data_IF_667679964313
#
_entry.id   IF_667679964313
#
_cell.length_a   1.000
_cell.length_b   1.000
_cell.length_c   1.000
_cell.angle_alpha   90.00
_cell.angle_beta   90.00
_cell.angle_gamma   90.00
#
_symmetry.space_group_name_H-M   'P 1'
#
loop_
_entity.id
_entity.type
_entity.pdbx_description
1 polymer ?
#
# COMPACT_ATOMS: atom_id res chain seq x y z
N UNK A 1 28.95 15.63 9.31
CA UNK A 1 27.60 15.16 9.15
C UNK A 1 26.74 14.35 9.03
N UNK A 2 26.33 13.67 10.44
CA UNK A 2 25.76 12.38 10.14
C UNK A 2 24.71 12.07 9.05
N UNK A 3 25.32 11.02 7.85
CA UNK A 3 24.29 10.26 7.30
C UNK A 3 22.61 10.38 7.31
N UNK A 4 21.76 11.41 6.87
CA UNK A 4 20.55 11.05 7.05
C UNK A 4 20.04 9.90 6.16
N UNK A 5 19.40 8.91 6.43
CA UNK A 5 18.68 7.71 6.56
C UNK A 5 17.67 7.79 5.74
N UNK A 6 17.82 7.04 4.33
CA UNK A 6 16.57 7.73 3.51
C UNK A 6 15.52 6.66 3.87
N UNK A 7 14.68 7.16 4.71
CA UNK A 7 13.43 6.32 4.86
C UNK A 7 12.46 6.72 3.73
N UNK A 8 11.77 5.26 3.94
CA UNK A 8 10.42 5.49 2.96
C UNK A 8 9.21 5.99 3.43
N UNK A 9 8.37 6.97 2.89
CA UNK A 9 7.09 7.25 3.54
C UNK A 9 5.81 5.85 2.38
N UNK A 10 5.91 4.90 3.35
CA UNK A 10 4.65 4.12 3.03
C UNK A 10 5.09 2.65 3.57
N UNK A 11 3.34 2.17 3.92
CA UNK A 11 3.80 0.80 4.50
C UNK A 11 2.68 0.51 4.04
N UNK A 12 2.70 -0.03 2.37
CA UNK A 12 2.18 -0.31 1.19
C UNK A 12 1.68 -2.32 1.66
N UNK A 13 1.24 -2.69 2.66
CA UNK A 13 0.90 -3.93 2.76
C UNK A 13 -0.05 -4.69 1.65
N UNK A 14 0.48 -5.13 0.66
CA UNK A 14 -0.69 -5.96 0.01
C UNK A 14 -0.87 -7.47 -0.75
N UNK A 15 -1.33 -8.07 -0.80
CA UNK A 15 -1.74 -9.18 -0.82
C UNK A 15 -0.07 -10.57 -1.53
N UNK A 16 0.49 -10.51 -1.25
CA UNK A 16 1.38 -11.77 -2.20
C UNK A 16 -0.07 -12.34 -2.96
N UNK A 17 0.28 -11.99 -4.63
CA UNK A 17 -0.46 -13.03 -5.33
C UNK A 17 0.09 -13.79 -5.86
N UNK A 18 -0.17 -15.06 -5.24
CA UNK A 18 0.13 -16.64 -5.37
C UNK A 18 -0.77 -16.69 -6.68
N UNK A 19 -0.46 -16.65 -7.82
CA UNK A 19 -0.47 -16.94 -8.66
C UNK A 19 0.51 -18.41 -9.17
N UNK A 20 -0.18 -20.05 -8.76
CA UNK A 20 0.37 -20.93 -8.55
C UNK A 20 0.29 -21.36 -10.12
N UNK A 21 1.68 -20.96 -10.58
CA UNK A 21 2.08 -21.93 -11.86
C UNK A 21 3.28 -22.42 -11.93
N UNK A 22 3.91 -23.53 -10.73
CA UNK A 22 5.06 -23.61 -11.11
C UNK A 22 4.87 -24.47 -12.50
N UNK A 23 5.72 -24.40 -13.44
CA UNK A 23 6.57 -24.58 -14.09
C UNK A 23 7.91 -24.88 -14.03
N UNK A 24 7.88 -26.22 -13.16
CA UNK A 24 9.49 -26.91 -12.35
C UNK A 24 11.02 -26.54 -13.55
N UNK A 25 11.22 -25.71 -13.28
CA UNK A 25 12.29 -25.42 -13.61
C UNK A 25 13.82 -26.45 -12.63
N UNK A 26 14.41 -26.97 -13.14
CA UNK A 26 15.35 -27.50 -12.31
C UNK A 26 16.19 -26.30 -11.14
N UNK A 27 15.95 -26.28 -9.92
CA UNK A 27 16.33 -25.65 -8.90
C UNK A 27 18.01 -25.49 -9.25
N UNK A 28 18.10 -24.27 -9.44
CA UNK A 28 19.69 -23.51 -9.01
C UNK A 28 19.38 -22.81 -7.95
N UNK A 29 20.02 -23.01 -7.07
CA UNK A 29 20.46 -22.60 -5.65
C UNK A 29 20.74 -21.00 -5.75
N UNK A 30 19.71 -20.13 -5.86
CA UNK A 30 19.06 -18.70 -5.73
C UNK A 30 19.81 -18.43 -4.46
N UNK A 31 21.30 -18.01 -4.70
CA UNK A 31 21.68 -17.22 -3.30
C UNK A 31 20.75 -15.92 -3.22
N UNK A 32 20.57 -15.53 -2.18
CA UNK A 32 19.93 -14.30 -1.42
C UNK A 32 20.97 -13.31 -1.71
N UNK A 33 20.34 -12.33 -3.01
CA UNK A 33 21.00 -11.22 -3.25
C UNK A 33 22.23 -10.46 -2.44
N UNK A 34 23.07 -10.26 -2.18
CA UNK A 34 23.99 -9.64 -1.11
C UNK A 34 24.26 -8.41 -1.23
N UNK A 35 23.77 -7.73 -1.94
CA UNK A 35 23.74 -6.04 -2.46
C UNK A 35 22.82 -5.42 -3.49
N UNK A 36 22.66 -4.25 -3.08
CA UNK A 36 21.42 -3.59 -3.81
C UNK A 36 21.39 -3.61 -5.47
N UNK A 37 22.95 -3.95 -5.61
CA UNK A 37 23.00 -3.51 -7.31
C UNK A 37 22.39 -5.06 -8.18
N UNK A 38 22.53 -6.20 -7.43
CA UNK A 38 21.88 -7.72 -7.13
C UNK A 38 20.37 -7.86 -7.06
N UNK A 39 20.12 -6.95 -5.99
CA UNK A 39 18.54 -6.59 -5.76
C UNK A 39 17.80 -6.04 -6.44
N UNK A 40 18.37 -4.92 -7.29
CA UNK A 40 17.36 -3.98 -7.90
C UNK A 40 17.08 -4.45 -9.60
N UNK A 41 18.49 -5.76 -9.62
CA UNK A 41 18.15 -5.94 -11.26
C UNK A 41 16.83 -6.38 -12.12
N UNK A 42 16.87 -5.93 -13.04
CA UNK A 42 15.14 -6.23 -13.39
C UNK A 42 15.41 -7.88 -14.34
N UNK A 43 14.46 -8.89 -14.10
CA UNK A 43 14.44 -9.86 -14.98
C UNK A 43 14.26 -9.81 -16.17
N UNK A 44 15.24 -10.39 -16.42
CA UNK A 44 15.44 -10.56 -18.25
C UNK A 44 14.53 -10.97 -18.79
N UNK A 45 13.29 -11.48 -18.57
CA UNK A 45 12.09 -11.48 -19.09
C UNK A 45 11.11 -10.70 -18.40
N UNK A 46 10.40 -10.03 -19.55
CA UNK A 46 9.14 -9.30 -18.98
C UNK A 46 8.14 -10.16 -18.08
N UNK A 47 7.37 -9.85 -17.05
CA UNK A 47 6.40 -10.83 -16.98
C UNK A 47 5.18 -10.63 -17.34
N UNK A 48 4.34 -12.04 -17.37
CA UNK A 48 3.16 -12.20 -17.99
C UNK A 48 2.47 -10.14 -17.73
N UNK A 49 1.50 -9.94 -18.83
CA UNK A 49 0.74 -8.84 -18.23
C UNK A 49 -0.22 -9.21 -17.04
N UNK A 50 -0.91 -8.69 -15.91
CA UNK A 50 -1.76 -9.14 -14.95
C UNK A 50 -2.86 -9.15 -15.57
N UNK A 51 -3.88 -10.02 -14.43
CA UNK A 51 -4.65 -10.95 -14.61
C UNK A 51 -5.53 -9.38 -14.70
N UNK A 52 -6.97 -8.97 -15.49
CA UNK A 52 -7.61 -7.64 -15.60
C UNK A 52 -8.39 -8.34 -14.37
N UNK A 53 -8.84 -6.94 -13.50
CA UNK A 53 -9.91 -7.49 -12.72
C UNK A 53 -11.01 -6.15 -12.62
N UNK A 54 -12.16 -6.59 -13.78
CA UNK A 54 -12.78 -5.81 -14.91
C UNK A 54 -14.15 -6.48 -14.56
N UNK A 55 -14.12 -7.41 -14.16
CA UNK A 55 -15.67 -8.90 -14.12
C UNK A 55 -16.39 -8.63 -12.79
N UNK A 56 -17.36 -8.95 -12.59
CA UNK A 56 -17.87 -8.82 -11.52
C UNK A 56 -17.80 -10.28 -10.77
N UNK A 57 -17.19 -10.93 -10.64
CA UNK A 57 -16.77 -11.41 -10.00
C UNK A 57 -15.12 -11.18 -9.28
N UNK A 58 -14.71 -10.28 -9.66
CA UNK A 58 -13.34 -9.57 -9.11
C UNK A 58 -13.79 -8.09 -8.10
N UNK A 59 -15.39 -8.11 -7.71
CA UNK A 59 -15.54 -7.40 -7.06
C UNK A 59 -15.51 -7.62 -5.63
N UNK A 60 -15.46 -8.62 -5.33
CA UNK A 60 -15.03 -9.13 -3.47
C UNK A 60 -13.52 -8.94 -3.53
N UNK A 61 -13.16 -9.39 -4.21
CA UNK A 61 -11.24 -9.22 -4.48
C UNK A 61 -10.73 -7.31 -3.94
N UNK A 62 -11.10 -6.88 -4.93
CA UNK A 62 -11.41 -5.54 -5.18
C UNK A 62 -11.50 -4.72 -3.63
N UNK A 63 -12.69 -5.16 -3.16
CA UNK A 63 -13.25 -4.53 -1.93
C UNK A 63 -12.54 -5.78 -0.22
N UNK A 64 -12.10 -6.72 -0.60
CA UNK A 64 -10.98 -6.92 0.47
C UNK A 64 -9.44 -5.96 0.25
N UNK A 65 -8.92 -5.67 -0.67
CA UNK A 65 -8.15 -4.59 -0.98
C UNK A 65 -8.51 -3.34 0.20
N UNK A 66 -9.44 -3.18 -0.50
CA UNK A 66 -10.20 -1.78 0.17
C UNK A 66 -10.14 -1.63 1.42
N UNK A 67 -10.64 -3.02 1.59
CA UNK A 67 -10.56 -2.93 3.63
C UNK A 67 -9.46 -3.21 4.23
N UNK A 68 -8.08 -4.04 3.69
CA UNK A 68 -7.04 -3.70 4.07
C UNK A 68 -6.31 -2.19 4.01
N UNK A 69 -6.62 -1.58 3.12
CA UNK A 69 -6.12 0.08 2.56
C UNK A 69 -6.82 0.18 3.94
N UNK A 70 -7.74 0.13 4.47
CA UNK A 70 -8.47 1.09 4.89
C UNK A 70 -8.20 0.87 6.38
N UNK A 71 -8.10 -0.60 6.85
CA UNK A 71 -7.19 -0.99 8.17
C UNK A 71 -5.96 -0.23 8.46
N UNK A 72 -5.10 -0.18 7.61
CA UNK A 72 -3.63 0.74 7.48
C UNK A 72 -3.68 1.83 7.59
N UNK A 73 -4.86 2.58 6.84
CA UNK A 73 -5.03 4.35 7.28
C UNK A 73 -5.68 4.42 8.92
N UNK A 74 -6.59 4.33 9.13
CA UNK A 74 -7.02 3.61 10.16
C UNK A 74 -5.67 3.49 11.52
N UNK A 75 -5.12 2.44 11.26
CA UNK A 75 -3.92 2.26 12.40
C UNK A 75 -3.01 3.56 12.27
N UNK A 76 -2.40 4.54 11.05
CA UNK A 76 -1.84 5.37 11.08
C UNK A 76 -2.51 6.58 11.57
N UNK A 77 -3.80 6.43 11.14
CA UNK A 77 -4.67 7.83 11.88
C UNK A 77 -4.38 8.03 13.76
N UNK A 78 -4.17 6.37 13.77
CA UNK A 78 -4.23 6.25 15.61
C UNK A 78 -3.06 7.19 16.37
N UNK A 79 -1.87 7.39 15.72
CA UNK A 79 -0.73 8.02 15.73
C UNK A 79 -0.56 9.72 15.63
N UNK A 80 -1.74 9.90 14.71
CA UNK A 80 -1.93 11.44 14.64
C UNK A 80 -2.81 11.49 15.71
N UNK A 81 -4.05 10.92 16.61
CA UNK A 81 -4.42 11.51 17.32
C UNK A 81 -3.86 11.01 18.48
N UNK A 82 -2.82 10.55 19.00
CA UNK A 82 -1.55 10.11 19.85
C UNK A 82 -1.79 8.89 21.04
N UNK A 83 -0.86 7.88 20.40
CA UNK A 83 -0.30 7.58 21.99
C UNK A 83 1.20 7.09 20.49
N UNK A 84 2.33 7.31 21.11
CA UNK A 84 3.43 6.38 20.80
C UNK A 84 2.99 5.09 21.11
N UNK A 85 3.16 4.04 21.41
CA UNK A 85 3.07 2.95 21.52
C UNK A 85 3.63 2.32 22.99
N UNK A 86 4.02 1.80 23.79
CA UNK A 86 4.30 1.79 25.21
C UNK A 86 5.70 1.78 24.76
N UNK A 87 7.12 2.71 25.04
CA UNK A 87 8.05 2.59 25.19
C UNK A 87 8.51 1.08 25.59
N UNK A 88 9.28 0.77 24.19
CA UNK A 88 9.77 -0.69 24.68
C UNK A 88 10.05 -1.20 25.45
N UNK A 89 10.19 -2.61 26.22
CA UNK A 89 11.29 -3.20 27.73
C UNK A 89 11.94 -3.41 27.35
N UNK A 90 12.35 -3.71 25.85
CA UNK A 90 13.53 -4.49 25.80
C UNK A 90 14.67 -3.07 25.61
N UNK A 91 16.08 -2.85 26.12
CA UNK A 91 17.17 -1.94 26.20
C UNK A 91 17.71 -1.77 24.26
N UNK A 92 17.24 -2.86 23.45
CA UNK A 92 17.63 -3.14 22.03
C UNK A 92 16.52 -2.25 21.26
N UNK A 93 15.24 -2.12 22.10
CA UNK A 93 14.06 -1.12 21.31
C UNK A 93 14.02 0.09 21.45
N UNK A 94 15.01 1.21 22.95
CA UNK A 94 15.07 2.35 22.86
C UNK A 94 16.43 2.87 22.31
N UNK A 95 16.56 1.82 21.14
CA UNK A 95 17.59 2.56 19.74
C UNK A 95 16.94 2.66 18.65
N UNK A 96 15.51 2.41 18.80
CA UNK A 96 14.35 2.61 17.33
C UNK A 96 13.97 3.92 17.38
N UNK A 97 13.99 4.51 16.48
CA UNK A 97 13.44 6.26 16.25
C UNK A 97 11.81 5.96 16.26
N UNK A 98 11.26 6.72 17.13
CA UNK A 98 9.63 6.58 17.26
C UNK A 98 9.01 6.42 15.73
N UNK A 99 9.88 6.64 14.72
CA UNK A 99 8.82 6.25 13.46
C UNK A 99 9.69 4.94 12.84
N UNK A 100 10.44 4.09 13.20
CA UNK A 100 10.81 2.92 13.56
C UNK A 100 9.34 1.85 13.67
N UNK A 101 9.59 2.49 15.34
CA UNK A 101 8.74 1.81 16.18
C UNK A 101 6.89 1.56 15.92
N UNK A 102 6.73 2.74 15.49
CA UNK A 102 4.90 2.76 14.81
C UNK A 102 5.45 2.44 13.18
N UNK A 103 6.28 2.36 12.35
CA UNK A 103 6.39 1.01 11.45
C UNK A 103 5.87 -0.64 11.87
N UNK A 104 7.23 -0.70 12.66
CA UNK A 104 7.12 -1.95 13.43
C UNK A 104 5.81 -2.30 14.07
N UNK A 105 4.92 -1.75 14.61
CA UNK A 105 3.79 -2.07 15.21
C UNK A 105 2.60 -1.70 14.45
N UNK A 106 2.70 -0.96 13.07
CA UNK A 106 1.91 -0.88 12.02
C UNK A 106 1.66 -2.17 11.33
N UNK A 107 2.95 -2.86 11.05
CA UNK A 107 3.40 -3.54 10.15
C UNK A 107 2.90 -5.10 11.37
N UNK A 108 3.19 -5.25 12.57
CA UNK A 108 2.53 -6.46 13.06
C UNK A 108 1.51 -6.53 13.02
N UNK A 109 0.65 -5.78 13.34
CA UNK A 109 -1.14 -5.25 13.93
C UNK A 109 -1.70 -5.62 12.13
N UNK A 110 -1.53 -5.55 10.88
CA UNK A 110 -1.55 -5.49 9.76
C UNK A 110 -1.13 -6.89 9.11
N UNK A 111 0.06 -7.24 10.15
CA UNK A 111 0.26 -9.12 9.58
C UNK A 111 -0.62 -10.35 10.92
N UNK A 112 -1.06 -9.49 11.80
CA UNK A 112 -2.25 -10.22 12.58
C UNK A 112 -3.61 -10.29 11.61
N UNK A 113 -3.94 -8.45 11.21
CA UNK A 113 -5.09 -8.66 10.62
C UNK A 113 -4.98 -9.41 9.71
N UNK A 114 -4.24 -9.35 8.72
CA UNK A 114 -4.43 -10.59 7.47
C UNK A 114 -4.51 -12.08 7.76
N UNK A 115 -3.89 -12.60 8.83
CA UNK A 115 -3.92 -13.93 9.16
C UNK A 115 -5.11 -14.05 10.15
N UNK A 116 -6.09 -13.00 10.19
CA UNK A 116 -7.04 -13.37 10.77
C UNK A 116 -8.41 -13.63 9.83
N UNK A 117 -9.27 -14.48 10.40
CA UNK A 117 -10.79 -14.55 9.19
C UNK A 117 -10.82 -13.35 8.55
N UNK A 118 -11.07 -12.24 8.70
CA UNK A 118 -11.56 -11.12 7.94
C UNK A 118 -10.96 -10.99 7.52
N UNK A 119 -9.23 -10.74 7.35
CA UNK A 119 -7.85 -10.31 6.65
C UNK A 119 -8.07 -11.75 5.35
N UNK A 120 -8.24 -12.90 5.55
CA UNK A 120 -8.36 -14.02 4.58
C UNK A 120 -6.99 -14.86 4.66
N UNK A 121 -6.03 -14.76 5.26
CA UNK A 121 -4.81 -15.89 5.19
C UNK A 121 -3.42 -15.32 5.49
N UNK A 122 -2.50 -16.31 4.80
CA UNK A 122 -1.31 -16.02 4.86
C UNK A 122 -0.41 -14.54 4.38
N UNK A 123 -0.26 -13.97 5.11
CA UNK A 123 0.77 -12.98 4.59
C UNK A 123 1.95 -11.88 5.79
N UNK A 124 2.23 -11.26 4.98
CA UNK A 124 3.38 -9.96 5.33
C UNK A 124 2.70 -8.44 5.66
N UNK A 125 2.89 -7.88 6.46
CA UNK A 125 2.35 -6.57 6.45
C UNK A 125 3.71 -5.61 5.57
N UNK A 126 4.62 -6.01 4.76
CA UNK A 126 5.67 -5.18 4.67
C UNK A 126 5.34 -4.14 3.34
N UNK A 127 5.50 -2.66 2.90
CA UNK A 127 5.34 -2.30 2.06
C UNK A 127 6.30 -3.46 0.45
N UNK A 128 5.15 -2.92 -0.07
CA UNK A 128 6.09 -3.70 -1.94
C UNK A 128 6.21 -2.31 -2.55
N UNK A 129 5.57 -0.93 -1.92
CA UNK A 129 6.23 0.20 -2.67
C UNK A 129 6.05 1.19 -1.82
N UNK A 130 7.16 2.32 -2.87
CA UNK A 130 6.70 3.67 -1.50
C UNK A 130 7.34 4.89 -2.45
N UNK A 131 7.27 5.90 -1.24
CA UNK A 131 8.23 6.99 -2.06
C UNK A 131 9.07 7.40 -1.08
N UNK A 132 10.57 7.33 -1.55
CA UNK A 132 12.15 7.79 -1.15
C UNK A 132 11.74 9.33 -0.91
N UNK A 133 12.44 9.37 0.39
CA UNK A 133 11.75 10.70 0.92
C UNK A 133 13.13 11.65 0.38
N UNK A 134 14.53 11.40 0.61
CA UNK A 134 15.56 11.97 -0.41
C UNK A 134 15.52 12.55 -1.69
N UNK A 135 14.57 11.60 -2.49
CA UNK A 135 14.31 11.99 -4.20
C UNK A 135 13.31 12.45 -4.16
N UNK A 136 11.98 12.21 -3.62
CA UNK A 136 10.55 11.79 -3.64
C UNK A 136 10.43 11.64 -5.07
N UNK A 137 11.17 10.18 -5.07
CA UNK A 137 10.62 9.00 -6.85
C UNK A 137 10.57 8.01 -6.21
N UNK A 138 8.91 6.87 -6.66
CA UNK A 138 9.00 6.01 -6.53
C UNK A 138 9.48 5.17 -6.30
N UNK A 139 9.71 3.88 -5.71
CA UNK A 139 10.48 3.15 -5.15
C UNK A 139 9.87 2.22 -5.21
N UNK A 140 10.65 0.36 -5.11
CA UNK A 140 9.69 -1.28 -4.49
C UNK A 140 10.47 -1.27 -3.41
N UNK A 141 10.82 -1.97 -2.63
CA UNK A 141 10.88 -3.19 -2.01
C UNK A 141 11.28 -4.38 -2.42
N UNK A 142 12.32 -4.87 -2.69
CA UNK A 142 12.29 -6.44 -3.22
C UNK A 142 12.16 -6.98 -2.11
N UNK A 143 11.53 -8.25 -2.26
CA UNK A 143 11.03 -9.18 -0.83
C UNK A 143 12.34 -10.66 -0.96
N UNK A 144 12.46 -11.40 -0.49
CA UNK A 144 12.87 -12.56 -0.16
C UNK A 144 11.74 -13.43 -0.63
N UNK A 145 12.59 -14.64 -0.09
CA UNK A 145 11.35 -16.25 -0.77
C UNK A 145 10.30 -16.05 -0.23
N UNK A 146 10.24 -15.77 1.34
CA UNK A 146 9.73 -15.88 2.58
C UNK A 146 8.49 -14.39 2.37
N UNK A 147 8.58 -13.98 1.28
CA UNK A 147 7.79 -12.29 1.54
C UNK A 147 8.19 -11.13 2.17
N UNK A 148 9.10 -10.82 2.81
CA UNK A 148 9.94 -9.97 3.21
C UNK A 148 10.88 -9.21 2.56
N UNK A 149 10.79 -8.22 3.51
CA UNK A 149 11.84 -6.98 2.69
C UNK A 149 13.17 -7.58 2.42
N UNK A 150 14.29 -7.66 2.05
CA UNK A 150 15.28 -7.73 1.37
C UNK A 150 16.03 -6.65 2.26
N UNK A 151 16.84 -6.84 3.06
CA UNK A 151 17.79 -6.31 3.68
C UNK A 151 19.51 -5.51 3.29
N UNK A 152 19.91 -4.37 3.84
CA UNK A 152 21.33 -4.36 3.51
C UNK A 152 22.04 -5.12 4.69
N UNK A 153 23.27 -4.94 4.78
CA UNK A 153 24.28 -5.37 5.50
C UNK A 153 23.96 -3.94 6.99
N UNK A 154 23.74 -3.11 6.80
CA UNK A 154 23.28 -2.48 8.25
C UNK A 154 21.86 -2.39 8.88
N UNK A 155 21.14 -3.75 7.99
CA UNK A 155 19.43 -4.05 8.44
C UNK A 155 18.21 -3.07 7.96
N UNK A 156 19.06 -2.29 7.05
CA UNK A 156 17.66 -1.48 6.45
C UNK A 156 17.50 -2.04 4.94
N UNK A 157 15.90 -1.68 4.96
CA UNK A 157 15.29 -2.44 3.48
C UNK A 157 15.76 -1.49 1.89
N UNK A 158 16.24 -2.89 1.46
CA UNK A 158 16.56 -2.30 0.42
C UNK A 158 15.62 -1.56 -0.89
N UNK A 159 16.35 -0.53 -1.42
CA UNK A 159 15.13 -0.04 -2.28
C UNK A 159 15.49 0.13 -3.74
N UNK A 160 14.59 0.14 -5.01
CA UNK A 160 15.56 0.03 -5.94
C UNK A 160 13.78 1.31 -6.94
N UNK A 161 14.68 1.93 -7.89
CA UNK A 161 14.10 2.94 -8.67
C UNK A 161 12.98 2.09 -9.41
N UNK A 162 11.38 2.51 -9.16
CA UNK A 162 10.53 1.75 -10.24
C UNK A 162 9.58 2.99 -11.06
N UNK A 163 9.47 2.57 -12.20
CA UNK A 163 8.06 3.48 -12.80
C UNK A 163 6.76 3.01 -12.95
N UNK A 164 6.10 4.41 -13.11
CA UNK A 164 4.76 3.96 -13.43
C UNK A 164 4.51 2.45 -14.25
N UNK A 165 5.07 2.50 -15.61
CA UNK A 165 4.96 1.17 -16.40
C UNK A 165 5.02 -0.10 -15.75
N UNK A 166 6.24 -0.24 -14.84
CA UNK A 166 6.42 -1.31 -13.85
C UNK A 166 5.47 -1.57 -13.40
N UNK A 167 4.67 -0.48 -12.37
CA UNK A 167 3.76 -0.97 -11.58
C UNK A 167 2.33 -1.54 -12.19
N UNK A 168 2.11 -0.72 -13.10
CA UNK A 168 0.72 -1.05 -14.08
C UNK A 168 1.13 -2.70 -15.08
N UNK A 169 2.69 -2.92 -14.74
CA UNK A 169 2.87 -4.33 -15.01
C UNK A 169 2.79 -5.46 -14.23
N UNK A 170 2.63 -5.10 -12.89
CA UNK A 170 2.74 -6.06 -11.52
C UNK A 170 1.32 -6.47 -11.47
N UNK A 171 0.59 -5.25 -11.48
CA UNK A 171 -1.46 -5.19 -10.47
C UNK A 171 -2.25 -5.11 -11.85
N UNK A 172 -3.36 -5.67 -11.54
CA UNK A 172 -4.39 -5.21 -12.22
C UNK A 172 -4.30 -3.45 -12.29
N UNK A 173 -5.63 -3.06 -13.34
CA UNK A 173 -5.55 -1.70 -13.45
C UNK A 173 -6.11 -0.63 -12.39
N UNK A 174 -6.98 -1.69 -11.55
CA UNK A 174 -7.51 -0.54 -10.56
C UNK A 174 -6.84 -0.20 -9.25
N UNK A 175 -5.90 -1.92 -9.14
CA UNK A 175 -4.84 -1.93 -7.70
C UNK A 175 -3.52 -0.73 -8.18
N UNK A 176 -3.50 -1.12 -9.60
CA UNK A 176 -2.18 -0.15 -10.33
C UNK A 176 -2.41 1.21 -10.07
N UNK A 177 -3.75 1.74 -10.49
CA UNK A 177 -3.66 3.12 -9.94
C UNK A 177 -4.36 3.41 -8.47
N UNK A 178 -4.68 2.78 -7.88
CA UNK A 178 -4.88 2.89 -6.80
C UNK A 178 -3.46 3.30 -5.66
N UNK A 179 -2.53 2.09 -5.79
CA UNK A 179 -0.95 2.31 -5.66
C UNK A 179 -0.43 4.07 -6.00
N UNK A 180 -0.85 4.46 -7.36
CA UNK A 180 0.05 5.03 -8.22
C UNK A 180 -0.35 6.61 -7.58
N UNK A 181 -2.06 6.18 -6.89
CA UNK A 181 -2.52 7.31 -6.50
C UNK A 181 -2.18 7.65 -5.00
N UNK A 182 -1.85 6.85 -3.98
CA UNK A 182 -1.29 6.32 -3.13
C UNK A 182 0.14 7.41 -2.99
N UNK A 183 1.13 6.24 -3.88
CA UNK A 183 2.36 7.01 -3.84
C UNK A 183 2.70 8.49 -4.73
N UNK A 184 1.50 8.64 -5.48
CA UNK A 184 1.60 9.97 -5.79
C UNK A 184 0.85 11.50 -4.95
N UNK A 185 0.34 10.89 -4.04
CA UNK A 185 0.55 12.06 -3.13
C UNK A 185 1.48 11.84 -2.17
N UNK A 186 2.28 10.55 -1.64
CA UNK A 186 3.54 10.97 -0.89
C UNK A 186 4.48 11.75 -1.41
N UNK A 187 5.02 11.47 -3.02
CA UNK A 187 5.63 12.47 -3.62
C UNK A 187 5.12 14.12 -3.75
N UNK A 188 4.01 14.07 -4.15
CA UNK A 188 3.07 15.58 -3.98
C UNK A 188 4.24 16.04 -2.36
N UNK A 189 3.32 15.75 -1.11
CA UNK A 189 3.93 16.11 -0.10
C UNK A 189 5.32 15.97 -0.11
N UNK A 190 6.12 15.27 -0.52
CA UNK A 190 7.40 15.17 -0.22
C UNK A 190 8.13 16.77 -1.09
N UNK A 191 7.59 16.66 -2.28
CA UNK A 191 8.24 18.05 -3.19
C UNK A 191 7.85 19.21 -2.32
N UNK A 192 6.36 19.40 -1.84
CA UNK A 192 5.85 20.63 -1.48
C UNK A 192 6.55 20.72 -0.13
N UNK A 193 7.18 19.94 0.81
CA UNK A 193 7.93 19.99 1.95
C UNK A 193 9.29 20.42 1.64
N UNK A 194 9.97 19.86 0.28
CA UNK A 194 11.48 20.40 -0.03
C UNK A 194 11.09 21.86 -0.43
N UNK A 195 10.40 22.41 -1.07
CA UNK A 195 9.76 23.74 -1.58
C UNK A 195 9.52 24.91 -0.48
N UNK A 196 9.05 24.02 0.58
CA UNK A 196 8.20 25.05 1.93
C UNK A 196 9.48 25.84 2.59
N UNK A 197 9.15 26.92 2.91
CA UNK A 197 10.08 27.82 3.92
C UNK A 197 10.05 27.23 5.14
N UNK A 198 9.58 26.72 5.41
CA UNK A 198 9.29 25.74 6.96
C UNK A 198 9.30 24.19 6.92
N UNK A 199 9.91 23.63 5.94
CA UNK A 199 10.04 22.04 6.10
C UNK A 199 10.20 21.34 7.52
N UNK A 200 8.98 20.23 7.71
CA UNK A 200 8.99 19.51 8.79
C UNK A 200 9.90 18.16 8.44
N UNK A 201 9.86 17.88 9.41
CA UNK A 201 10.96 16.26 9.45
C UNK A 201 9.84 15.47 9.01
N UNK A 202 10.27 14.43 7.90
CA UNK A 202 9.33 13.67 7.62
C UNK A 202 9.31 11.95 7.95
N UNK A 203 11.10 12.21 8.62
CA UNK A 203 10.74 11.07 9.48
C UNK A 203 10.53 11.15 10.86
N UNK A 204 10.50 12.09 11.31
CA UNK A 204 9.21 12.27 12.61
C UNK A 204 7.75 11.69 12.13
N UNK A 205 7.81 10.04 13.58
CA UNK A 205 6.77 9.45 13.10
C UNK A 205 5.26 10.09 13.20
N UNK A 206 4.80 11.79 13.58
CA UNK A 206 3.51 11.86 13.99
C UNK A 206 3.75 13.07 12.38
N UNK A 207 4.64 13.37 11.69
CA UNK A 207 4.09 13.96 10.39
C UNK A 207 4.15 12.57 9.47
N UNK A 208 4.99 12.14 9.62
CA UNK A 208 5.19 10.29 8.56
C UNK A 208 3.58 9.88 9.02
N UNK A 209 2.91 9.45 9.77
CA UNK A 209 1.52 9.08 9.81
C UNK A 209 0.49 10.08 9.28
N UNK A 210 0.65 11.43 9.27
CA UNK A 210 0.06 12.22 8.67
C UNK A 210 0.05 12.07 7.19
N UNK A 211 1.08 12.33 6.88
CA UNK A 211 1.65 11.90 4.92
C UNK A 211 0.97 10.12 4.80
N UNK A 212 1.26 9.40 5.49
CA UNK A 212 0.31 8.05 5.22
C UNK A 212 -1.22 7.40 5.07
N UNK A 213 -1.55 8.50 6.12
CA UNK A 213 -2.87 8.57 6.46
C UNK A 213 -3.65 9.67 5.13
N UNK A 214 -2.63 10.54 4.53
CA UNK A 214 -3.23 11.08 3.34
C UNK A 214 -2.92 10.28 1.76
N UNK A 215 -1.49 9.66 1.77
CA UNK A 215 -1.50 8.95 0.76
C UNK A 215 -3.25 7.48 0.93
N UNK A 216 -2.77 7.06 2.11
CA UNK A 216 -4.09 5.90 2.16
C UNK A 216 -5.36 6.42 1.56
N UNK A 217 -5.79 7.40 2.25
CA UNK A 217 -7.06 8.38 1.86
C UNK A 217 -6.93 8.35 0.12
N UNK A 218 -5.92 9.24 -0.30
CA UNK A 218 -6.21 9.54 -1.96
C UNK A 218 -6.30 7.88 -2.81
N UNK A 219 -5.73 6.99 -1.89
CA UNK A 219 -5.51 5.23 -2.74
C UNK A 219 -7.09 4.83 -2.50
N UNK A 220 -7.26 4.99 -1.40
CA UNK A 220 -8.76 4.52 -0.90
C UNK A 220 -10.13 5.27 -1.91
N UNK A 221 -9.88 6.27 -1.72
CA UNK A 221 -10.93 7.11 -2.72
C UNK A 221 -10.99 6.81 -4.26
N UNK A 222 -9.79 6.25 -5.10
CA UNK A 222 -8.98 5.90 -6.31
C UNK A 222 -9.75 4.33 -6.33
N UNK A 223 -9.39 3.62 -5.33
CA UNK A 223 -9.61 2.01 -5.28
C UNK A 223 -11.72 2.02 -5.55
N UNK A 224 -12.09 2.54 -4.74
CA UNK A 224 -13.87 3.00 -4.15
C UNK A 224 -14.05 3.71 -5.31
N UNK A 225 -13.70 4.59 -6.45
CA UNK A 225 -14.18 4.79 -7.81
C UNK A 225 -14.18 3.50 -8.43
N UNK A 226 -13.03 3.39 -8.70
CA UNK A 226 -12.62 2.09 -9.48
C UNK A 226 -14.12 0.19 -9.27
N UNK A 227 -14.01 0.41 -7.99
CA UNK A 227 -15.12 -0.80 -7.54
C UNK A 227 -16.86 -0.15 -7.74
N UNK A 228 -16.65 0.97 -7.20
CA UNK A 228 -17.80 1.68 -8.08
C UNK A 228 -18.42 1.65 -9.65
N UNK A 229 -17.70 2.00 -9.84
CA UNK A 229 -17.38 1.98 -11.83
C UNK A 229 -17.59 0.53 -12.08
N UNK A 230 -16.87 -0.37 -11.44
CA UNK A 230 -17.44 -2.14 -12.00
C UNK A 230 -18.61 -2.15 -11.30
N UNK A 231 -19.16 -2.13 -10.10
CA UNK A 231 -20.64 -2.32 -9.55
C UNK A 231 -21.28 -1.53 -10.64
N UNK A 232 -21.52 -0.85 -11.09
CA UNK A 232 -22.27 0.02 -12.07
C UNK A 232 -22.61 0.05 -13.44
N UNK A 233 -21.09 -1.24 -14.01
CA UNK A 233 -21.24 -1.79 -15.50
C UNK A 233 -22.34 -2.36 -15.21
N UNK A 234 -22.65 -2.59 -17.31
CA UNK A 234 -23.78 -3.16 -17.10
C UNK A 234 -23.86 -4.36 -16.75
N UNK A 235 -22.81 -5.22 -16.76
CA UNK A 235 -22.30 -6.52 -16.28
C UNK A 235 -22.54 -7.21 -15.00
N UNK A 236 -22.92 -5.94 -14.07
CA UNK A 236 -22.89 -6.40 -12.63
C UNK A 236 -23.71 -5.70 -12.30
N UNK A 237 -24.80 -4.77 -12.97
CA UNK A 237 -25.50 -4.41 -12.61
C UNK A 237 -26.50 -3.20 -11.45
N UNK A 238 -25.04 -3.08 -10.53
CA UNK A 238 -25.99 -2.14 -9.31
C UNK A 238 -25.93 -1.07 -9.54
N UNK A 239 -27.01 -0.29 -8.69
CA UNK A 239 -27.82 0.56 -9.20
C UNK A 239 -27.69 2.19 -9.27
N UNK A 240 -26.36 1.84 -7.68
CA UNK A 240 -25.86 2.73 -6.98
C UNK A 240 -26.52 2.98 -5.82
N UNK A 241 -26.04 4.27 -5.25
CA UNK A 241 -26.80 4.70 -3.65
C UNK A 241 -27.09 5.81 -4.24
N UNK A 242 -28.37 6.94 -3.63
CA UNK A 242 -29.49 7.73 -3.77
C UNK A 242 -27.98 8.77 -3.43
N UNK A 243 -27.21 8.16 -2.63
CA UNK A 243 -26.06 9.73 -1.89
C UNK A 243 -24.80 8.99 -3.24
N UNK A 244 -24.70 9.75 -4.18
CA UNK A 244 -23.00 9.07 -4.77
C UNK A 244 -21.89 9.05 -4.07
N UNK A 245 -21.83 10.33 -2.97
CA UNK A 245 -20.33 10.51 -2.89
C UNK A 245 -20.24 10.71 -1.38
N UNK A 246 -19.51 10.62 -0.33
CA UNK A 246 -19.26 10.88 0.91
C UNK A 246 -17.93 11.41 1.45
N UNK A 247 -17.90 12.93 2.06
CA UNK A 247 -16.48 13.16 2.68
C UNK A 247 -16.13 12.27 3.00
N UNK A 248 -14.30 12.12 3.11
CA UNK A 248 -13.79 11.54 4.38
C UNK A 248 -12.71 12.24 4.37
N UNK A 249 -12.47 12.69 5.81
CA UNK A 249 -11.27 13.40 6.54
C UNK A 249 -9.83 13.13 5.94
N UNK A 250 -9.10 14.60 5.23
CA UNK A 250 -7.57 13.82 5.60
C UNK A 250 -6.79 14.70 6.66
N UNK A 251 -5.73 14.58 7.29
CA UNK A 251 -5.30 15.32 8.32
C UNK A 251 -4.74 16.43 7.23
N UNK A 252 -4.14 17.62 8.06
CA UNK A 252 -3.65 18.80 7.88
C UNK A 252 -2.14 18.12 7.80
N UNK A 253 -1.69 18.33 6.73
CA UNK A 253 -0.05 18.65 6.84
C UNK A 253 0.00 20.00 6.67
N UNK A 254 1.47 20.38 7.30
CA UNK A 254 1.97 21.81 7.37
C UNK A 254 2.11 22.21 6.02
N UNK A 255 2.02 21.39 4.99
CA UNK A 255 2.54 22.18 3.61
C UNK A 255 1.22 21.91 2.39
N UNK A 256 0.08 21.86 3.08
CA UNK A 256 -1.40 21.38 2.32
C UNK A 256 -2.40 21.14 3.67
N UNK A 257 -3.00 22.29 2.96
CA UNK A 257 -4.67 22.68 3.77
C UNK A 257 -5.62 21.65 3.63
N UNK A 258 -6.01 21.01 2.60
CA UNK A 258 -6.30 20.04 1.72
C UNK A 258 -7.11 19.10 3.31
N UNK A 259 -8.60 19.35 3.27
CA UNK A 259 -9.09 18.69 5.01
C UNK A 259 -10.13 17.77 5.05
N UNK A 260 -10.27 17.51 3.19
CA UNK A 260 -11.44 16.79 2.97
C UNK A 260 -11.62 16.34 1.57
N UNK A 261 -11.37 14.74 0.98
CA UNK A 261 -11.76 14.23 -0.18
C UNK A 261 -13.42 13.25 -0.19
N UNK A 262 -13.68 13.85 -1.45
CA UNK A 262 -14.85 13.15 -1.68
C UNK A 262 -14.60 11.46 -2.37
N UNK A 263 -15.47 10.39 -1.80
CA UNK A 263 -15.60 9.17 -2.06
C UNK A 263 -16.60 8.62 -2.38
N UNK A 264 -16.35 7.83 -3.66
CA UNK A 264 -17.81 7.16 -3.63
C UNK A 264 -17.98 6.01 -3.14
N UNK A 265 -19.47 6.22 -3.01
CA UNK A 265 -20.40 5.35 -2.39
C UNK A 265 -20.22 3.76 -3.27
N UNK A 266 -20.21 2.77 -2.59
CA UNK A 266 -19.47 1.45 -3.08
C UNK A 266 -20.59 0.54 -3.33
N UNK A 267 -21.29 -0.57 -3.60
CA UNK A 267 -22.27 -1.44 -2.76
C UNK A 267 -21.50 -1.57 -1.54
N UNK A 268 -22.49 -2.29 -0.31
CA UNK A 268 -22.64 -2.99 1.01
C UNK A 268 -21.35 -4.28 0.79
N UNK A 269 -21.06 -5.34 1.62
CA UNK A 269 -20.41 -6.30 1.35
C UNK A 269 -21.43 -7.49 0.84
N UNK A 270 -22.44 -7.61 1.07
CA UNK A 270 -23.86 -8.31 0.92
C UNK A 270 -24.49 -7.87 -0.89
N UNK A 271 -24.04 -6.64 -0.98
CA UNK A 271 -24.41 -6.48 -2.40
C UNK A 271 -23.47 -7.22 -3.21
N UNK A 272 -22.05 -6.70 -2.97
CA UNK A 272 -21.09 -7.16 -3.58
C UNK A 272 -21.02 -8.86 -4.16
N UNK A 273 -21.26 -9.57 -2.54
CA UNK A 273 -21.52 -11.42 -2.66
C UNK A 273 -22.63 -11.40 -3.98
N UNK A 274 -23.65 -10.71 -3.92
CA UNK A 274 -24.91 -10.94 -4.58
C UNK A 274 -24.08 -10.43 -6.34
N UNK A 275 -23.64 -9.52 -6.35
CA UNK A 275 -23.12 -8.99 -7.58
C UNK A 275 -22.49 -9.83 -8.65
N UNK A 276 -21.43 -10.61 -7.67
CA UNK A 276 -20.00 -11.47 -8.16
C UNK A 276 -20.88 -12.59 -8.60
N UNK A 277 -21.95 -13.38 -7.82
CA UNK A 277 -22.87 -14.09 -8.21
C UNK A 277 -23.49 -14.15 -9.42
N UNK A 278 -24.34 -13.02 -9.42
CA UNK A 278 -24.98 -12.77 -11.06
C UNK A 278 -24.43 -12.92 -11.98
N UNK A 279 -23.09 -13.61 -12.31
CA UNK A 279 -22.86 -14.26 -13.84
C UNK A 279 -22.56 -15.27 -14.20
N UNK A 280 -22.90 -16.46 -12.48
CA UNK A 280 -23.12 -17.62 -12.88
C UNK A 280 -24.48 -18.18 -13.57
N UNK A 281 -25.39 -17.85 -13.82
CA UNK A 281 -26.48 -18.23 -13.90
C UNK A 281 -26.85 -17.81 -15.67
N UNK A 282 -26.18 -17.28 -16.65
CA UNK A 282 -26.48 -17.21 -17.93
C UNK A 282 -25.80 -17.40 -18.83
N UNK A 283 -25.43 -18.98 -19.22
CA UNK A 283 -25.49 -19.84 -20.35
C UNK A 283 -26.57 -20.26 -20.76
#
# INVERSE_FOLDING_TARGET
>A
MPHRRSLPLSATGMLSFTAVLLLATPASAISSPTTQKEACKKPDKKPPPPAPCNRCSDLPKLYKELAEQQFLRDKFQEFIDWRLPPIAKDPKDMKKSGGQMMRDWVTARFTEYLNSPEGGGSGFGQPEMGTDIDSCKLVSYPKDDKGKNLTDKDGNDITCPVSKDDIKSMYCPAVADMILTHEGQHQTDCKNNKKSSQPVDLADWRNYAAYDVRGYTAGIANLRKSIAALAKSKQCGWKGSTQKTKKMPMPPVGTDQRTDIDVDVIPTPQEIDTLAKTLGGKK
#
